data_IF_999337008017
#
_entry.id   IF_999337008017
#
_cell.length_a   1.000
_cell.length_b   1.000
_cell.length_c   1.000
_cell.angle_alpha   90.00
_cell.angle_beta   90.00
_cell.angle_gamma   90.00
#
_symmetry.space_group_name_H-M   'P 1'
#
loop_
_entity.id
_entity.type
_entity.pdbx_description
1 polymer ?
#
# COMPACT_ATOMS: atom_id res chain seq x y z
N UNK A 1 -6.20 4.42 7.08
CA UNK A 1 -5.08 4.07 6.42
C UNK A 1 -5.75 3.84 5.07
N UNK A 2 -5.13 4.32 4.15
CA UNK A 2 -4.91 4.66 2.70
C UNK A 2 -3.62 3.98 2.08
N UNK A 3 -3.73 2.66 0.94
CA UNK A 3 -2.66 2.09 0.74
C UNK A 3 -2.64 2.48 -0.77
N UNK A 4 -2.02 3.29 -1.67
CA UNK A 4 -1.94 3.32 -2.88
C UNK A 4 -0.60 2.62 -3.86
N UNK A 5 -0.93 1.89 -4.60
CA UNK A 5 -0.23 0.94 -5.50
C UNK A 5 -0.37 1.30 -6.65
N UNK A 6 0.23 2.23 -7.02
CA UNK A 6 1.12 2.74 -8.62
C UNK A 6 2.00 1.48 -9.22
N UNK A 7 1.21 0.96 -10.31
CA UNK A 7 2.00 0.28 -11.26
C UNK A 7 2.57 0.70 -12.39
N UNK A 8 2.61 2.37 -12.75
CA UNK A 8 2.98 2.62 -13.69
C UNK A 8 4.82 2.94 -13.02
N UNK A 9 4.73 3.39 -11.71
CA UNK A 9 6.35 3.44 -10.87
C UNK A 9 6.49 2.59 -10.33
N UNK A 10 5.50 2.17 -10.25
CA UNK A 10 6.04 0.50 -9.36
C UNK A 10 6.43 0.76 -7.85
N UNK A 11 5.59 1.46 -7.56
CA UNK A 11 5.74 2.14 -5.93
C UNK A 11 3.84 2.09 -5.33
N UNK A 12 4.73 2.08 -3.67
CA UNK A 12 3.92 1.77 -2.80
C UNK A 12 3.54 2.96 -1.57
N UNK A 13 2.25 3.69 -2.06
CA UNK A 13 2.31 4.83 -0.65
C UNK A 13 1.46 4.56 0.23
N UNK A 14 1.78 5.10 1.41
CA UNK A 14 0.97 4.79 3.02
C UNK A 14 0.83 6.33 3.03
N UNK A 15 -1.18 6.24 3.41
CA UNK A 15 -1.55 7.40 3.81
C UNK A 15 -1.93 7.35 5.14
N UNK A 16 -1.96 7.92 5.97
CA UNK A 16 -2.89 8.40 7.42
C UNK A 16 -3.73 9.46 6.97
N UNK A 17 -4.68 9.57 6.95
CA UNK A 17 -5.67 10.63 6.52
C UNK A 17 -5.10 11.20 5.02
N UNK A 18 -4.68 12.05 5.05
CA UNK A 18 -4.23 12.81 3.67
C UNK A 18 -2.68 13.32 3.93
N UNK A 19 -2.12 12.85 5.16
CA UNK A 19 -0.75 12.68 5.44
C UNK A 19 0.38 11.75 4.97
N UNK A 20 1.15 11.38 4.09
CA UNK A 20 1.91 10.27 3.25
C UNK A 20 3.07 9.99 4.38
N UNK A 21 2.79 8.67 5.06
CA UNK A 21 3.91 7.92 6.27
C UNK A 21 5.05 7.20 5.71
N UNK A 22 4.79 6.83 4.02
CA UNK A 22 5.80 5.91 3.90
C UNK A 22 5.50 5.64 2.67
N UNK A 23 6.26 5.60 1.78
CA UNK A 23 6.82 5.41 0.36
C UNK A 23 7.57 4.38 -0.15
N UNK A 24 7.45 3.47 -0.79
CA UNK A 24 8.17 2.20 -0.49
C UNK A 24 8.54 2.30 -2.64
N UNK A 25 9.83 2.20 -2.80
CA UNK A 25 10.08 1.88 -4.39
C UNK A 25 10.22 0.28 -4.81
N UNK A 26 9.29 -0.20 -5.04
CA UNK A 26 8.97 -1.55 -5.56
C UNK A 26 9.59 -1.95 -6.99
N UNK A 27 10.58 -2.72 -7.12
CA UNK A 27 11.29 -3.29 -8.65
C UNK A 27 11.52 -4.30 -8.57
N UNK A 28 9.62 -5.03 -8.53
CA UNK A 28 9.30 -6.14 -8.15
C UNK A 28 8.20 -6.59 -7.89
N UNK A 29 7.51 -7.13 -7.66
CA UNK A 29 6.55 -7.84 -7.09
C UNK A 29 5.26 -7.26 -6.10
N UNK A 30 4.89 -5.91 -6.97
CA UNK A 30 4.01 -5.11 -6.17
C UNK A 30 2.72 -5.61 -5.47
N UNK A 31 2.56 -6.66 -6.15
CA UNK A 31 0.93 -7.63 -5.39
C UNK A 31 1.26 -8.20 -4.50
N UNK A 32 2.84 -9.09 -4.63
CA UNK A 32 2.96 -9.57 -2.79
C UNK A 32 2.88 -9.36 -1.97
N UNK A 33 4.09 -7.87 -2.02
CA UNK A 33 3.79 -6.63 -0.98
C UNK A 33 2.55 -6.25 -0.58
N UNK A 34 1.74 -5.88 -1.65
CA UNK A 34 -0.05 -5.57 -1.19
C UNK A 34 -0.64 -6.62 -0.18
N UNK A 35 -0.35 -7.65 -0.62
CA UNK A 35 -1.27 -8.95 -0.13
C UNK A 35 -0.87 -8.63 1.16
N UNK A 36 0.69 -9.18 1.69
CA UNK A 36 1.33 -9.11 2.97
C UNK A 36 0.92 -7.80 3.79
N UNK A 37 1.03 -6.48 2.79
CA UNK A 37 0.51 -5.51 3.79
C UNK A 37 -1.43 -5.57 4.52
N UNK A 38 -1.85 -5.78 3.68
CA UNK A 38 -3.46 -6.20 3.62
C UNK A 38 -3.01 -7.17 4.82
N UNK A 39 -2.71 -8.14 4.97
CA UNK A 39 -2.99 -8.82 6.06
C UNK A 39 -2.59 -8.88 7.37
N UNK A 40 -1.32 -8.38 6.92
CA UNK A 40 -0.56 -7.44 8.37
C UNK A 40 -1.71 -6.58 9.01
N UNK A 41 -2.01 -5.54 8.10
CA UNK A 41 -3.32 -4.65 8.98
C UNK A 41 -4.98 -5.34 9.24
N UNK A 42 -4.99 -6.22 8.58
CA UNK A 42 -6.23 -7.20 8.73
C UNK A 42 -5.55 -7.73 10.21
N UNK A 43 -4.45 -8.29 10.60
CA UNK A 43 -4.26 -9.00 12.01
C UNK A 43 -4.19 -8.01 13.11
N UNK A 44 -3.62 -6.42 12.85
CA UNK A 44 -3.43 -5.45 13.24
C UNK A 44 -4.80 -4.83 14.08
N UNK A 45 -6.05 -5.62 13.47
CA UNK A 45 -7.57 -4.63 13.24
C UNK A 45 -7.47 -3.36 12.96
N UNK A 46 -6.32 -2.90 11.61
CA UNK A 46 -6.16 -1.65 11.17
C UNK A 46 -7.38 -1.66 9.79
N UNK A 47 -8.37 -0.39 9.84
CA UNK A 47 -8.74 -0.07 9.00
C UNK A 47 -8.19 0.20 7.05
N UNK A 48 -7.80 -0.46 6.36
CA UNK A 48 -7.37 -0.33 5.11
C UNK A 48 -7.75 -0.34 3.90
N UNK A 49 -8.03 0.68 2.92
CA UNK A 49 -8.64 1.20 1.38
C UNK A 49 -7.74 1.11 0.92
N UNK A 50 -7.34 0.32 -0.18
CA UNK A 50 -6.51 -0.21 -1.09
C UNK A 50 -6.81 1.12 -2.51
N UNK A 51 -6.00 1.41 -3.12
CA UNK A 51 -6.35 2.21 -4.33
C UNK A 51 -5.21 1.75 -5.51
N UNK A 52 -5.55 0.92 -6.30
CA UNK A 52 -4.45 0.72 -7.28
C UNK A 52 -4.83 1.85 -8.77
N UNK A 53 -3.34 2.28 -9.03
CA UNK A 53 -3.32 3.39 -10.12
C UNK A 53 -2.67 2.40 -11.42
N UNK A 54 -3.19 2.67 -12.38
CA UNK A 54 -2.17 1.92 -13.20
C UNK A 54 -1.95 3.15 -14.59
#
# INVERSE_FOLDING_TARGET
>A
MRIEINHNSLTVDIYKGEQLVSAIDLKGSVIELTTELTDLFAVLDIDCEVIEIY
#
